data_IF_183988692332
#
_entry.id   IF_183988692332
#
_cell.length_a   1.000
_cell.length_b   1.000
_cell.length_c   1.000
_cell.angle_alpha   90.00
_cell.angle_beta   90.00
_cell.angle_gamma   90.00
#
_symmetry.space_group_name_H-M   'P 1'
#
loop_
_entity.id
_entity.type
_entity.pdbx_description
1 polymer ?
#
# COMPACT_ATOMS: atom_id res chain seq x y z
N UNK A 1 -37.46 14.08 43.77
CA UNK A 1 -36.63 13.09 42.40
C UNK A 1 -37.27 13.81 41.02
N UNK A 2 -36.05 13.94 40.49
CA UNK A 2 -36.03 14.03 39.03
C UNK A 2 -36.80 13.16 38.24
N UNK A 3 -37.74 13.42 37.31
CA UNK A 3 -38.51 12.13 36.66
C UNK A 3 -36.99 11.96 36.00
N UNK A 4 -36.78 10.30 35.44
CA UNK A 4 -36.18 10.23 34.52
C UNK A 4 -36.66 10.23 32.94
N UNK A 5 -35.66 10.63 32.18
CA UNK A 5 -35.26 10.89 30.91
C UNK A 5 -35.69 9.43 30.29
N UNK A 6 -36.96 9.90 29.48
CA UNK A 6 -37.21 8.37 28.62
C UNK A 6 -36.02 8.62 27.61
N UNK A 7 -35.44 7.60 27.87
CA UNK A 7 -34.40 6.88 26.52
C UNK A 7 -35.52 7.11 25.36
N UNK A 8 -35.10 8.09 24.76
CA UNK A 8 -35.86 7.64 23.12
C UNK A 8 -35.55 6.64 22.93
N UNK A 9 -36.72 5.93 22.25
CA UNK A 9 -36.74 4.20 21.80
C UNK A 9 -35.51 4.15 20.31
N UNK A 10 -34.39 4.70 20.06
CA UNK A 10 -33.79 4.78 18.96
C UNK A 10 -33.95 3.39 18.07
N UNK A 11 -34.77 3.11 16.93
CA UNK A 11 -35.16 2.47 16.21
C UNK A 11 -36.11 2.03 16.15
N UNK A 12 -37.60 2.90 16.56
CA UNK A 12 -38.32 2.23 16.62
C UNK A 12 -39.65 3.74 15.87
N UNK A 13 -39.05 4.40 15.13
CA UNK A 13 -39.61 4.92 14.10
C UNK A 13 -38.78 5.89 13.18
N UNK A 14 -39.21 6.99 11.79
CA UNK A 14 -38.52 7.46 11.10
C UNK A 14 -37.79 8.81 12.07
N UNK A 15 -38.38 8.96 12.89
CA UNK A 15 -38.66 10.39 13.91
C UNK A 15 -37.23 9.55 14.60
N UNK A 16 -37.37 8.80 15.04
CA UNK A 16 -36.14 7.94 16.11
C UNK A 16 -35.21 6.92 15.04
N UNK A 17 -34.30 7.49 14.09
CA UNK A 17 -34.02 5.95 13.02
C UNK A 17 -32.58 5.49 13.99
N UNK A 18 -32.49 4.37 13.81
CA UNK A 18 -31.38 3.94 14.61
C UNK A 18 -29.73 4.55 13.41
N UNK A 19 -28.99 5.27 14.70
CA UNK A 19 -27.82 6.15 14.35
C UNK A 19 -26.39 4.84 14.23
N UNK A 20 -25.89 5.06 13.50
CA UNK A 20 -24.70 4.01 12.92
C UNK A 20 -23.97 5.63 12.87
N UNK A 21 -22.73 5.77 13.69
CA UNK A 21 -21.75 6.31 14.40
C UNK A 21 -20.43 6.12 12.82
N UNK A 22 -20.17 7.31 12.27
CA UNK A 22 -18.87 7.17 11.30
C UNK A 22 -19.17 6.05 10.18
N UNK A 23 -20.40 5.75 9.75
CA UNK A 23 -21.09 4.92 8.57
C UNK A 23 -21.59 5.71 7.85
N UNK A 24 -20.67 6.12 6.43
CA UNK A 24 -21.31 7.09 5.14
C UNK A 24 -22.99 6.08 4.82
N UNK A 25 -23.90 7.03 4.51
CA UNK A 25 -25.17 5.91 4.18
C UNK A 25 -24.71 5.43 2.74
N UNK A 26 -23.63 6.00 1.75
CA UNK A 26 -23.81 5.09 0.18
C UNK A 26 -22.57 3.97 0.86
N UNK A 27 -22.11 3.24 1.57
CA UNK A 27 -21.28 2.11 2.58
C UNK A 27 -22.28 1.56 3.12
N UNK A 28 -23.32 1.88 3.87
CA UNK A 28 -24.06 1.18 4.21
C UNK A 28 -25.04 0.24 2.85
N UNK A 29 -25.56 1.40 1.96
CA UNK A 29 -26.59 1.18 1.09
C UNK A 29 -25.33 -0.37 0.19
N UNK A 30 -24.27 -0.32 0.34
CA UNK A 30 -23.76 -1.01 -0.39
C UNK A 30 -23.74 -2.38 0.06
N UNK A 31 -23.73 -2.61 1.95
CA UNK A 31 -23.85 -3.68 2.48
C UNK A 31 -25.41 -4.09 2.40
N UNK A 32 -26.18 -3.17 2.17
CA UNK A 32 -27.56 -3.48 2.22
C UNK A 32 -27.87 -4.05 0.48
N UNK A 33 -27.29 -3.96 -0.65
CA UNK A 33 -27.17 -4.38 -1.59
C UNK A 33 -26.33 -6.15 -1.91
N UNK A 34 -25.40 -6.00 -0.87
CA UNK A 34 -25.37 -7.57 -0.64
C UNK A 34 -26.70 -8.25 0.05
N UNK A 35 -27.03 -7.99 1.03
CA UNK A 35 -28.18 -8.78 1.63
C UNK A 35 -29.24 -8.94 0.89
N UNK A 36 -29.58 -8.08 0.04
CA UNK A 36 -31.16 -7.97 -0.65
C UNK A 36 -31.22 -7.79 -1.76
N UNK A 37 -30.05 -7.90 -3.00
CA UNK A 37 -30.33 -8.54 -3.81
C UNK A 37 -29.29 -9.58 -4.18
N UNK A 38 -29.96 -10.36 -4.93
CA UNK A 38 -29.32 -12.31 -5.64
C UNK A 38 -28.50 -11.26 -6.67
N UNK A 39 -27.63 -12.61 -6.01
CA UNK A 39 -26.53 -12.53 -6.75
C UNK A 39 -26.72 -12.68 -8.34
N UNK A 40 -28.03 -12.75 -9.07
CA UNK A 40 -28.18 -12.67 -10.68
C UNK A 40 -28.66 -11.26 -10.77
N UNK A 41 -28.84 -10.31 -10.03
CA UNK A 41 -29.29 -9.04 -9.75
C UNK A 41 -28.15 -8.64 -11.09
N UNK A 42 -28.77 -7.60 -11.88
CA UNK A 42 -28.12 -6.75 -12.89
C UNK A 42 -27.17 -5.98 -12.31
N UNK A 43 -27.40 -5.76 -10.98
CA UNK A 43 -26.04 -4.65 -10.41
C UNK A 43 -24.90 -6.00 -10.07
N UNK A 44 -25.04 -6.97 -10.03
CA UNK A 44 -24.01 -7.52 -9.76
C UNK A 44 -23.50 -8.19 -10.59
N UNK A 45 -23.87 -8.43 -12.26
CA UNK A 45 -23.42 -8.80 -13.47
C UNK A 45 -23.40 -7.56 -14.06
N UNK A 46 -23.58 -6.47 -13.54
CA UNK A 46 -22.18 -4.87 -14.28
C UNK A 46 -21.77 -4.94 -13.56
N UNK A 47 -21.24 -5.24 -12.05
CA UNK A 47 -20.01 -4.88 -11.51
C UNK A 47 -19.13 -6.22 -12.10
N UNK A 48 -19.23 -6.94 -12.36
CA UNK A 48 -18.58 -8.62 -12.68
C UNK A 48 -18.59 -8.61 -14.65
N UNK A 49 -19.25 -7.71 -15.26
CA UNK A 49 -19.17 -8.25 -16.28
C UNK A 49 -18.85 -7.63 -17.58
N UNK A 50 -17.64 -6.76 -16.83
CA UNK A 50 -16.48 -6.13 -18.07
C UNK A 50 -15.31 -5.43 -16.68
N UNK A 51 -14.24 -6.46 -15.86
CA UNK A 51 -13.44 -6.23 -15.01
C UNK A 51 -12.00 -6.23 -15.91
N UNK A 52 -12.06 -5.73 -17.01
CA UNK A 52 -10.90 -5.34 -18.16
C UNK A 52 -11.21 -3.31 -17.71
N UNK A 53 -12.34 -2.88 -17.60
CA UNK A 53 -12.44 -1.51 -17.43
C UNK A 53 -11.99 -0.69 -16.08
N UNK A 54 -10.62 -0.36 -16.06
CA UNK A 54 -10.13 -0.36 -14.95
C UNK A 54 -10.92 0.62 -13.66
N UNK A 55 -12.14 1.92 -14.39
CA UNK A 55 -13.43 2.18 -13.10
C UNK A 55 -14.14 1.79 -12.83
N UNK A 56 -14.75 0.33 -13.77
CA UNK A 56 -16.24 -0.82 -12.92
C UNK A 56 -14.92 -1.65 -11.77
N UNK A 57 -13.91 -1.75 -11.76
CA UNK A 57 -12.89 -2.93 -11.04
C UNK A 57 -12.37 -2.05 -9.61
N UNK A 58 -12.06 -0.49 -9.79
CA UNK A 58 -11.91 0.25 -8.88
C UNK A 58 -13.45 0.67 -7.83
N UNK A 59 -14.43 0.83 -8.49
CA UNK A 59 -15.72 0.38 -8.45
C UNK A 59 -15.75 -0.79 -7.31
N UNK A 60 -16.09 -1.82 -7.91
CA UNK A 60 -15.71 -3.33 -7.23
C UNK A 60 -14.93 -3.28 -5.68
N UNK A 61 -14.00 -2.80 -6.28
CA UNK A 61 -12.85 -2.79 -4.94
C UNK A 61 -13.49 -1.77 -3.66
N UNK A 62 -14.13 -0.75 -4.36
CA UNK A 62 -14.47 0.13 -2.85
C UNK A 62 -15.79 -0.31 -2.35
N UNK A 63 -16.69 -1.30 -3.67
CA UNK A 63 -17.66 -1.96 -3.09
C UNK A 63 -17.32 -3.17 -1.70
N UNK A 64 -16.36 -3.59 -2.39
CA UNK A 64 -15.91 -4.75 -1.63
C UNK A 64 -15.38 -4.42 -0.06
N UNK A 65 -14.70 -3.52 -0.28
CA UNK A 65 -14.06 -2.91 0.90
C UNK A 65 -15.28 -2.19 2.14
N UNK A 66 -16.35 -1.66 1.72
CA UNK A 66 -16.92 -1.48 2.37
C UNK A 66 -17.78 -2.71 2.23
N UNK A 67 -18.12 -3.79 2.29
CA UNK A 67 -18.91 -4.80 2.94
C UNK A 67 -17.84 -5.49 3.67
N UNK A 68 -16.79 -5.81 3.52
CA UNK A 68 -15.66 -6.24 4.46
C UNK A 68 -15.97 -5.57 5.75
N UNK A 69 -15.44 -4.29 5.99
CA UNK A 69 -15.44 -3.40 6.77
C UNK A 69 -16.75 -3.57 7.80
N UNK A 70 -17.80 -3.15 7.19
CA UNK A 70 -19.31 -3.16 7.69
C UNK A 70 -19.75 -4.62 8.18
N UNK A 71 -19.10 -5.69 7.07
CA UNK A 71 -19.44 -6.78 7.88
C UNK A 71 -18.64 -7.41 9.14
N UNK A 72 -17.74 -6.98 8.98
CA UNK A 72 -16.67 -7.21 10.35
C UNK A 72 -17.22 -6.43 11.71
N UNK A 73 -17.94 -5.18 10.96
CA UNK A 73 -18.42 -4.25 12.40
C UNK A 73 -19.66 -5.20 12.49
N UNK A 74 -20.40 -5.75 12.04
CA UNK A 74 -21.55 -6.00 12.46
C UNK A 74 -21.70 -7.67 12.87
N UNK A 75 -20.78 -8.23 12.64
CA UNK A 75 -20.36 -9.47 13.12
C UNK A 75 -21.27 -10.59 11.74
N UNK A 76 -20.75 -9.91 10.79
CA UNK A 76 -21.53 -10.94 9.69
C UNK A 76 -20.48 -12.01 8.99
N UNK A 77 -19.79 -12.92 9.66
CA UNK A 77 -17.93 -12.87 9.09
C UNK A 77 -18.44 -14.12 7.68
N UNK A 78 -19.57 -14.08 6.95
CA UNK A 78 -19.91 -14.76 5.85
C UNK A 78 -19.55 -14.19 4.56
N UNK A 79 -20.00 -12.53 5.02
CA UNK A 79 -19.80 -11.34 3.79
C UNK A 79 -18.35 -10.98 3.68
N UNK A 80 -17.80 -10.90 4.91
CA UNK A 80 -16.78 -10.45 5.34
C UNK A 80 -15.81 -11.05 4.78
N UNK A 81 -15.05 -12.85 5.04
CA UNK A 81 -15.07 -13.62 4.13
C UNK A 81 -14.85 -13.59 2.78
N UNK A 82 -16.38 -13.44 2.18
CA UNK A 82 -16.55 -13.13 1.10
C UNK A 82 -16.17 -11.94 0.32
N UNK A 83 -16.03 -10.78 0.95
CA UNK A 83 -15.13 -9.46 0.56
C UNK A 83 -14.13 -9.89 0.37
N UNK A 84 -12.84 -10.18 1.68
CA UNK A 84 -11.54 -10.34 1.91
C UNK A 84 -11.01 -11.10 0.21
N UNK A 85 -11.97 -12.25 0.17
CA UNK A 85 -11.64 -12.59 -1.18
C UNK A 85 -11.43 -12.57 -2.60
N UNK A 86 -12.71 -11.39 -2.98
CA UNK A 86 -12.84 -10.79 -3.92
C UNK A 86 -11.91 -9.50 -3.90
N UNK A 87 -11.59 -8.52 -2.89
CA UNK A 87 -10.58 -7.42 -2.67
C UNK A 87 -9.59 -8.57 -2.90
N UNK A 88 -8.83 -9.81 -2.45
CA UNK A 88 -7.62 -10.42 -2.40
C UNK A 88 -7.51 -10.55 -4.07
N UNK A 89 -8.27 -11.11 -5.07
CA UNK A 89 -8.42 -11.65 -6.22
C UNK A 89 -8.38 -10.23 -6.57
N UNK A 90 -8.87 -9.16 -6.80
CA UNK A 90 -8.82 -8.41 -7.66
C UNK A 90 -7.31 -7.44 -7.61
N UNK A 91 -7.20 -7.37 -6.27
CA UNK A 91 -5.54 -7.04 -6.39
C UNK A 91 -4.52 -7.54 -6.39
N UNK A 92 -4.78 -9.29 -6.51
CA UNK A 92 -3.64 -9.89 -7.58
C UNK A 92 -3.77 -10.08 -8.55
N UNK A 93 -5.29 -9.71 -9.12
CA UNK A 93 -5.19 -9.32 -10.93
C UNK A 93 -5.08 -8.49 -11.55
N UNK A 94 -5.00 -7.38 -10.57
CA UNK A 94 -4.74 -6.04 -10.98
C UNK A 94 -3.59 -5.16 -10.30
N UNK A 95 -2.15 -5.96 -9.92
CA UNK A 95 -1.43 -5.22 -9.52
C UNK A 95 -0.81 -4.75 -10.64
N UNK A 96 -0.47 -5.42 -11.58
CA UNK A 96 -0.42 -4.28 -12.88
C UNK A 96 -1.00 -3.33 -13.43
N UNK A 97 -2.26 -3.90 -13.92
CA UNK A 97 -3.60 -2.97 -13.89
C UNK A 97 -3.95 -1.70 -13.05
N UNK A 98 -3.51 -1.85 -11.82
CA UNK A 98 -3.87 -0.22 -10.84
C UNK A 98 -3.43 0.82 -11.23
N UNK A 99 -2.70 1.33 -12.24
CA UNK A 99 -2.11 2.55 -12.89
C UNK A 99 -3.46 2.53 -13.53
N UNK A 100 -4.30 2.02 -14.43
CA UNK A 100 -5.48 2.20 -15.18
C UNK A 100 -6.13 2.82 -14.00
N UNK A 101 -6.52 2.54 -12.72
CA UNK A 101 -7.51 2.49 -11.79
C UNK A 101 -7.35 3.78 -11.27
N UNK A 102 -6.29 4.39 -11.15
CA UNK A 102 -6.07 5.77 -10.57
C UNK A 102 -6.52 7.35 -11.94
N UNK A 103 -5.95 7.12 -13.19
CA UNK A 103 -6.01 7.79 -13.84
C UNK A 103 -7.14 8.34 -14.57
N UNK A 104 -8.46 8.09 -13.79
CA UNK A 104 -9.91 8.29 -14.40
C UNK A 104 -10.30 8.94 -12.68
N UNK A 105 -9.95 8.96 -11.46
CA UNK A 105 -10.62 9.01 -10.63
C UNK A 105 -10.09 10.30 -10.13
N UNK A 106 -10.83 11.27 -9.18
CA UNK A 106 -10.29 12.92 -8.54
C UNK A 106 -9.67 12.53 -7.13
N UNK A 107 -9.71 10.31 -6.51
CA UNK A 107 -9.01 10.46 -5.32
C UNK A 107 -9.17 8.68 -4.99
N UNK A 108 -7.97 7.98 -5.78
CA UNK A 108 -7.88 6.49 -5.48
C UNK A 108 -7.04 6.51 -3.96
N UNK A 109 -6.47 6.96 -3.57
CA UNK A 109 -5.84 6.75 -2.41
C UNK A 109 -6.40 6.49 -1.40
N UNK A 110 -7.50 8.01 -0.98
CA UNK A 110 -7.96 8.03 0.20
C UNK A 110 -9.62 7.09 0.17
N UNK A 111 -9.79 6.24 -0.99
CA UNK A 111 -10.73 5.19 -0.98
C UNK A 111 -10.02 4.05 -0.66
N UNK A 112 -8.85 4.00 -0.77
CA UNK A 112 -7.86 2.23 -0.09
C UNK A 112 -8.01 2.63 1.11
N UNK A 113 -7.62 3.59 1.36
CA UNK A 113 -7.05 3.72 3.38
C UNK A 113 -8.11 2.78 4.24
N UNK A 114 -9.58 3.18 3.86
CA UNK A 114 -9.97 2.44 5.13
C UNK A 114 -10.34 1.42 4.69
N UNK A 115 -9.95 0.25 3.82
CA UNK A 115 -9.53 -0.82 3.33
C UNK A 115 -8.31 -1.10 4.21
N UNK A 116 -6.95 -0.29 4.52
CA UNK A 116 -6.06 -0.44 4.93
C UNK A 116 -6.24 -0.73 6.44
N UNK A 117 -6.42 0.37 6.64
CA UNK A 117 -7.19 -0.15 8.38
C UNK A 117 -7.83 -0.93 9.01
N UNK A 118 -8.89 -1.77 8.21
CA UNK A 118 -9.37 -2.47 7.92
C UNK A 118 -8.42 -3.82 8.05
N UNK A 119 -7.63 -4.16 7.43
CA UNK A 119 -6.74 -5.38 7.12
C UNK A 119 -5.56 -5.34 8.25
N UNK A 120 -5.40 -4.28 8.75
CA UNK A 120 -4.73 -3.89 9.84
C UNK A 120 -5.39 -4.66 11.41
N UNK A 121 -7.16 -4.08 11.31
CA UNK A 121 -7.65 -4.40 12.69
C UNK A 121 -7.88 -5.85 12.34
N UNK A 122 -8.02 -6.82 11.21
CA UNK A 122 -8.03 -7.98 10.86
C UNK A 122 -6.89 -8.70 11.23
N UNK A 123 -5.83 -8.24 11.46
CA UNK A 123 -4.19 -8.80 11.18
C UNK A 123 -4.06 -9.41 9.94
N UNK A 124 -4.22 -9.02 9.08
CA UNK A 124 -4.53 -9.69 7.94
C UNK A 124 -3.31 -9.28 6.62
N UNK A 125 -1.97 -9.56 7.46
CA UNK A 125 -0.77 -9.36 7.28
C UNK A 125 -0.55 -9.20 5.08
N UNK A 126 -1.23 -10.57 4.47
CA UNK A 126 -1.51 -9.87 3.07
C UNK A 126 -2.03 -8.87 2.49
N UNK A 127 -3.52 -8.81 3.26
CA UNK A 127 -4.51 -7.73 2.52
C UNK A 127 -3.15 -6.52 2.69
N UNK A 128 -3.01 -6.66 3.85
CA UNK A 128 -2.25 -4.99 4.08
C UNK A 128 -0.97 -4.67 3.71
N UNK A 129 -0.33 -5.83 3.13
CA UNK A 129 0.72 -5.45 1.96
C UNK A 129 0.64 -5.52 1.03
N UNK A 130 -0.44 -6.05 0.08
CA UNK A 130 -1.11 -5.68 -1.09
C UNK A 130 -1.50 -4.66 -1.45
N UNK A 131 -2.37 -3.77 -0.35
CA UNK A 131 -3.01 -2.51 -0.05
C UNK A 131 -1.80 -1.54 -0.11
N UNK A 132 -0.98 -1.59 0.85
CA UNK A 132 0.11 -0.65 0.70
C UNK A 132 1.00 -0.77 -0.51
N UNK A 133 1.14 -2.06 -1.01
CA UNK A 133 2.09 -2.18 -2.43
C UNK A 133 1.00 -1.07 -3.44
N UNK A 134 0.01 -1.12 -3.24
CA UNK A 134 -1.06 -0.70 -4.08
C UNK A 134 -1.24 1.21 -4.24
N UNK A 135 -1.46 1.15 -2.80
CA UNK A 135 -0.92 2.57 -2.67
C UNK A 135 0.24 3.67 -3.14
N UNK A 136 1.00 2.72 -2.70
CA UNK A 136 2.70 3.29 -3.29
C UNK A 136 2.69 3.16 -4.91
N UNK A 137 2.07 2.36 -4.99
CA UNK A 137 2.10 2.41 -6.64
C UNK A 137 1.37 3.29 -7.36
N UNK A 138 0.26 3.45 -6.75
CA UNK A 138 -0.87 4.72 -7.16
C UNK A 138 -0.13 5.63 -7.18
N UNK A 139 0.90 6.31 -6.20
CA UNK A 139 1.32 7.12 -5.48
C UNK A 139 2.60 7.83 -6.82
N UNK A 140 3.25 7.01 -7.44
CA UNK A 140 4.29 7.08 -8.82
C UNK A 140 4.09 7.52 -9.60
N UNK A 141 2.70 7.40 -10.55
CA UNK A 141 2.10 8.09 -11.40
C UNK A 141 1.76 9.38 -11.46
N UNK A 142 2.86 10.13 -12.44
CA UNK A 142 2.88 11.54 -11.93
C UNK A 142 0.89 12.23 -12.35
N UNK A 143 0.68 11.26 -13.34
CA UNK A 143 -1.07 11.96 -13.53
C UNK A 143 -1.99 12.05 -11.85
N UNK A 144 -2.02 10.79 -11.61
CA UNK A 144 -2.33 10.34 -9.92
C UNK A 144 -2.21 11.66 -9.00
N UNK A 145 -0.87 11.63 -8.85
CA UNK A 145 -0.81 12.54 -7.39
C UNK A 145 0.38 13.88 -7.40
N UNK A 146 -0.49 15.01 -7.70
CA UNK A 146 0.21 16.28 -8.02
C UNK A 146 0.95 16.73 -6.29
N UNK A 147 1.77 17.35 -6.70
CA UNK A 147 2.88 17.45 -5.28
C UNK A 147 1.97 18.24 -4.03
N UNK A 148 0.73 18.71 -4.61
CA UNK A 148 0.37 19.44 -3.45
C UNK A 148 -0.73 18.44 -2.62
N UNK A 149 -1.66 17.24 -3.43
CA UNK A 149 -2.03 15.93 -3.04
C UNK A 149 -1.47 15.54 -2.16
N UNK A 150 0.15 15.39 -2.72
CA UNK A 150 0.89 14.22 -1.55
C UNK A 150 1.31 14.99 -0.25
N UNK A 151 1.33 16.18 -0.49
CA UNK A 151 1.93 16.87 0.81
C UNK A 151 0.66 17.16 1.80
N UNK A 152 -0.17 17.44 1.06
CA UNK A 152 -1.55 16.68 1.87
C UNK A 152 -2.17 15.53 2.36
N UNK A 153 -1.99 14.29 1.49
CA UNK A 153 -1.98 13.11 2.14
C UNK A 153 -0.77 13.15 3.42
N UNK A 154 0.26 13.18 3.59
CA UNK A 154 1.75 13.50 4.51
C UNK A 154 1.13 13.82 5.63
N UNK A 155 0.66 15.51 5.47
CA UNK A 155 -0.22 15.60 6.84
C UNK A 155 -1.31 15.21 7.21
N UNK A 156 -1.73 14.92 6.63
CA UNK A 156 -3.58 14.33 7.18
C UNK A 156 -3.17 12.83 7.41
N UNK A 157 -2.69 12.20 6.93
CA UNK A 157 -3.06 10.77 7.45
C UNK A 157 -1.80 10.87 8.29
N UNK A 158 -0.83 11.90 9.13
CA UNK A 158 -0.04 11.57 10.11
C UNK A 158 0.88 10.97 10.17
N UNK A 159 2.01 11.32 10.53
CA UNK A 159 3.38 10.21 10.78
C UNK A 159 3.15 8.94 11.70
N UNK A 160 2.11 8.78 12.16
CA UNK A 160 1.84 7.71 13.44
C UNK A 160 0.86 6.77 13.30
N UNK A 161 -0.39 6.91 12.08
CA UNK A 161 -1.29 5.81 11.69
C UNK A 161 -0.68 4.82 10.32
N UNK A 162 0.33 5.22 9.81
CA UNK A 162 0.72 5.14 8.68
C UNK A 162 2.29 5.18 7.86
N UNK A 163 3.35 4.91 9.09
CA UNK A 163 4.82 5.11 8.84
C UNK A 163 4.91 4.93 7.75
N UNK A 164 4.75 3.98 7.23
CA UNK A 164 5.71 3.21 5.55
C UNK A 164 5.16 3.81 4.91
N UNK A 165 3.68 4.24 4.84
CA UNK A 165 2.96 5.41 3.48
C UNK A 165 3.73 6.63 4.11
N UNK A 166 3.70 7.24 4.54
CA UNK A 166 4.57 8.53 5.03
C UNK A 166 5.96 8.91 4.58
N UNK A 167 6.61 7.62 5.11
CA UNK A 167 8.13 7.53 4.53
C UNK A 167 8.23 7.33 2.95
N UNK A 168 7.62 6.39 2.81
CA UNK A 168 7.17 6.29 0.80
C UNK A 168 6.85 8.03 0.16
N UNK A 169 6.08 8.79 0.66
CA UNK A 169 5.66 9.71 0.15
C UNK A 169 6.56 11.10 0.52
N UNK A 170 7.48 10.50 1.51
CA UNK A 170 8.19 11.87 1.54
C UNK A 170 9.48 11.48 0.45
N UNK A 171 9.89 10.34 0.53
CA UNK A 171 11.02 9.94 -0.56
C UNK A 171 10.22 10.47 -1.93
N UNK A 172 8.79 10.50 -2.05
CA UNK A 172 8.65 11.04 -3.47
C UNK A 172 8.81 12.24 -3.35
N UNK A 173 8.46 13.10 -2.32
CA UNK A 173 8.42 14.77 -2.36
C UNK A 173 9.90 14.95 -2.75
N UNK A 174 10.74 14.14 -1.79
CA UNK A 174 12.00 14.61 -2.53
C UNK A 174 12.39 14.12 -3.74
N UNK A 175 12.45 13.36 -4.24
CA UNK A 175 12.75 12.96 -5.59
C UNK A 175 11.90 14.18 -6.62
N UNK A 176 10.92 14.75 -5.97
CA UNK A 176 10.61 15.71 -7.07
C UNK A 176 11.65 17.73 -7.06
N UNK A 177 12.17 17.29 -6.17
CA UNK A 177 13.41 18.21 -5.44
C UNK A 177 13.00 19.61 -5.61
N UNK A 178 14.06 20.47 -5.40
CA UNK A 178 13.94 22.10 -5.12
C UNK A 178 12.74 23.13 -5.58
N UNK A 179 12.51 22.52 -6.86
CA UNK A 179 11.86 23.40 -8.05
C UNK A 179 10.39 23.11 -7.36
N UNK A 180 9.79 21.96 -7.03
CA UNK A 180 8.70 21.89 -6.55
C UNK A 180 8.45 22.11 -5.01
N UNK A 181 9.12 22.11 -4.05
CA UNK A 181 9.55 22.78 -2.86
C UNK A 181 8.88 24.09 -3.07
N UNK A 182 9.24 25.29 -3.67
CA UNK A 182 9.46 26.40 -4.11
C UNK A 182 7.61 26.69 -3.88
N UNK A 183 6.42 25.68 -4.34
CA UNK A 183 5.01 26.82 -4.58
C UNK A 183 5.08 26.97 -3.16
N UNK A 184 3.87 27.56 -3.19
CA UNK A 184 3.26 28.47 -1.81
C UNK A 184 2.60 27.21 -0.89
N UNK A 185 2.31 26.02 -1.45
CA UNK A 185 2.13 25.04 -0.74
C UNK A 185 2.56 24.63 0.45
N UNK A 186 3.99 24.83 0.43
CA UNK A 186 4.99 23.78 1.58
C UNK A 186 5.19 24.76 2.37
N UNK A 187 4.80 24.78 3.19
CA UNK A 187 5.45 25.62 4.66
C UNK A 187 6.78 26.12 4.85
N UNK A 188 7.26 26.50 5.36
CA UNK A 188 8.48 27.31 5.68
C UNK A 188 9.19 25.29 6.09
N UNK A 189 8.90 25.61 7.36
CA UNK A 189 9.30 24.00 7.93
C UNK A 189 9.15 22.42 7.05
N UNK A 190 8.79 22.35 5.93
CA UNK A 190 8.79 21.57 5.14
C UNK A 190 9.50 21.90 3.88
N UNK A 191 9.97 22.68 4.10
CA UNK A 191 10.89 23.29 2.97
C UNK A 191 12.38 22.79 3.70
N UNK A 192 12.82 23.16 4.78
CA UNK A 192 13.28 23.34 5.74
C UNK A 192 14.00 21.41 6.12
N UNK A 193 12.93 20.93 6.29
CA UNK A 193 13.02 19.21 5.94
C UNK A 193 13.03 18.86 5.41
N UNK A 194 12.81 19.26 3.66
CA UNK A 194 12.95 18.49 2.46
C UNK A 194 14.71 18.77 2.85
N UNK A 195 15.06 19.95 2.38
CA UNK A 195 16.77 20.05 1.99
C UNK A 195 17.51 19.71 2.95
N UNK A 196 17.17 19.42 4.47
CA UNK A 196 17.95 18.81 5.54
C UNK A 196 17.99 17.28 4.90
N UNK A 197 16.92 16.60 4.62
CA UNK A 197 16.60 15.76 4.65
C UNK A 197 17.61 14.85 3.19
N UNK A 198 17.48 16.17 2.14
CA UNK A 198 18.09 15.74 0.81
C UNK A 198 19.76 15.78 1.20
N UNK A 199 20.30 16.79 2.00
CA UNK A 199 21.40 16.94 2.60
C UNK A 199 21.85 15.37 2.99
N UNK A 200 21.29 14.83 4.18
CA UNK A 200 21.22 13.80 5.07
C UNK A 200 21.62 12.26 4.32
N UNK A 201 20.43 11.89 3.45
CA UNK A 201 20.26 10.87 2.19
C UNK A 201 20.86 10.99 1.21
N UNK A 202 22.57 12.19 1.10
CA UNK A 202 22.82 11.61 0.19
C UNK A 202 24.39 11.76 0.62
N UNK A 203 25.07 10.43 0.59
CA UNK A 203 24.71 9.07 -0.29
C UNK A 203 23.96 8.20 0.92
N UNK A 204 22.84 7.58 0.33
CA UNK A 204 21.92 6.70 1.20
C UNK A 204 22.69 5.92 2.23
N UNK A 205 22.25 6.00 3.41
CA UNK A 205 22.59 5.89 5.09
C UNK A 205 22.35 4.23 4.92
N UNK A 206 23.68 3.52 5.55
CA UNK A 206 23.90 2.32 5.29
C UNK A 206 23.05 1.94 6.72
N UNK A 207 22.51 2.39 7.68
CA UNK A 207 21.32 2.27 8.94
C UNK A 207 20.38 2.01 8.14
N UNK A 208 19.77 2.08 6.85
CA UNK A 208 18.40 1.75 5.97
C UNK A 208 18.29 0.62 6.21
N UNK A 209 19.52 -0.37 5.35
CA UNK A 209 19.59 -1.43 5.21
C UNK A 209 19.61 -2.50 6.49
N UNK A 210 19.57 -1.82 7.75
CA UNK A 210 19.81 -2.90 8.74
C UNK A 210 18.85 -3.70 9.03
N UNK A 211 19.07 -5.13 9.52
CA UNK A 211 17.80 -6.13 9.65
C UNK A 211 16.61 -6.45 8.11
N UNK A 212 17.25 -6.66 7.07
CA UNK A 212 16.43 -6.42 5.55
C UNK A 212 17.13 -8.26 5.45
N UNK A 213 15.91 -8.76 5.23
CA UNK A 213 16.48 -10.31 4.45
C UNK A 213 16.76 -10.00 3.55
N UNK A 214 16.47 -9.28 2.38
CA UNK A 214 16.97 -9.46 0.69
C UNK A 214 18.01 -7.95 0.79
N UNK A 215 18.81 -7.98 0.34
CA UNK A 215 19.93 -7.03 0.21
C UNK A 215 19.34 -5.50 -0.57
N UNK A 216 18.68 -5.08 -0.27
CA UNK A 216 17.95 -4.15 -1.13
C UNK A 216 19.04 -2.40 -0.81
N UNK A 217 20.04 -2.77 -0.50
CA UNK A 217 21.00 -1.08 -0.22
C UNK A 217 21.87 -1.66 -0.53
N UNK A 218 22.35 -2.98 -0.50
CA UNK A 218 23.70 -3.35 -0.61
C UNK A 218 23.75 -4.59 -1.35
N UNK A 219 25.28 -4.10 -2.65
CA UNK A 219 25.40 -5.56 -3.48
C UNK A 219 25.67 -7.00 -2.62
N UNK A 220 24.90 -7.79 -3.08
CA UNK A 220 25.22 -8.62 -2.08
C UNK A 220 26.37 -9.50 -3.34
N UNK A 221 27.38 -9.56 -2.68
CA UNK A 221 29.25 -10.08 -3.08
C UNK A 221 28.59 -11.23 -3.84
N UNK A 222 29.34 -11.41 -4.43
CA UNK A 222 28.81 -12.91 -5.46
C UNK A 222 29.71 -14.61 -4.66
N UNK A 223 30.60 -14.00 -4.07
CA UNK A 223 31.48 -14.80 -2.98
C UNK A 223 30.74 -15.25 -1.98
N UNK A 224 30.40 -13.77 -1.31
CA UNK A 224 29.59 -14.14 -0.06
C UNK A 224 28.24 -14.25 -0.31
N UNK A 225 27.43 -15.49 -0.62
CA UNK A 225 26.42 -16.13 -0.43
C UNK A 225 25.65 -15.46 0.89
N UNK A 226 26.33 -15.19 2.15
CA UNK A 226 25.74 -14.96 3.41
C UNK A 226 24.32 -14.48 3.46
N UNK A 227 23.93 -13.65 2.95
CA UNK A 227 22.61 -12.58 2.43
C UNK A 227 21.40 -13.50 2.05
N UNK A 228 21.72 -13.82 0.97
CA UNK A 228 21.01 -14.88 -0.04
C UNK A 228 20.88 -16.39 0.33
N UNK A 229 21.97 -16.57 1.38
CA UNK A 229 21.82 -17.77 2.01
C UNK A 229 20.91 -18.13 3.55
N UNK A 230 20.72 -16.87 3.85
CA UNK A 230 19.64 -16.96 4.76
C UNK A 230 18.34 -17.24 3.91
N UNK A 231 18.22 -16.99 2.98
CA UNK A 231 16.94 -17.84 2.02
C UNK A 231 16.78 -19.57 2.01
N UNK A 232 17.81 -19.62 2.05
CA UNK A 232 18.24 -21.38 2.18
C UNK A 232 17.75 -22.18 3.53
N UNK A 233 17.69 -21.59 4.00
CA UNK A 233 17.29 -22.03 5.77
C UNK A 233 15.70 -22.29 5.77
N UNK A 234 14.68 -21.28 5.04
CA UNK A 234 13.67 -20.93 4.98
C UNK A 234 12.33 -21.58 3.83
N UNK A 235 13.51 -21.55 2.71
CA UNK A 235 12.62 -21.83 1.36
C UNK A 235 12.81 -23.83 0.96
N UNK A 236 11.41 -24.04 0.87
CA UNK A 236 11.58 -25.78 0.69
C UNK A 236 12.40 -26.63 -0.07
N UNK A 237 13.20 -26.01 -1.30
CA UNK A 237 14.25 -26.76 -1.69
C UNK A 237 15.16 -25.68 -2.62
N UNK A 238 16.50 -26.31 -2.78
CA UNK A 238 17.44 -25.53 -3.17
C UNK A 238 16.78 -25.10 -5.03
N UNK A 239 16.27 -25.52 -5.47
CA UNK A 239 15.72 -25.48 -6.95
C UNK A 239 14.90 -23.76 -6.70
N UNK A 240 14.15 -23.41 -5.44
CA UNK A 240 13.15 -22.39 -5.45
C UNK A 240 14.08 -21.37 -5.17
N UNK A 241 15.18 -21.52 -4.35
CA UNK A 241 16.43 -20.76 -3.78
C UNK A 241 17.07 -20.40 -5.12
N UNK A 242 17.62 -20.74 -5.55
CA UNK A 242 18.16 -20.78 -7.12
C UNK A 242 16.84 -19.85 -8.20
N UNK A 243 16.33 -20.17 -8.21
CA UNK A 243 15.23 -19.45 -9.02
C UNK A 243 13.96 -18.43 -8.66
N UNK A 244 14.13 -18.55 -7.15
CA UNK A 244 13.83 -16.70 -6.53
C UNK A 244 15.09 -15.61 -6.78
N UNK A 245 16.15 -16.49 -6.50
CA UNK A 245 17.56 -15.78 -6.87
C UNK A 245 17.69 -14.82 -8.18
N UNK A 246 17.49 -15.64 -8.80
CA UNK A 246 17.52 -16.04 -10.28
C UNK A 246 16.64 -14.17 -10.73
N UNK A 247 15.45 -14.33 -10.11
CA UNK A 247 14.54 -13.30 -10.59
C UNK A 247 14.76 -12.33 -9.72
N UNK A 248 15.72 -12.26 -8.22
CA UNK A 248 15.96 -11.19 -7.57
C UNK A 248 17.64 -10.57 -8.52
N UNK A 249 18.46 -11.38 -9.28
CA UNK A 249 19.56 -10.28 -9.76
C UNK A 249 19.15 -10.23 -10.94
N UNK A 250 18.10 -10.87 -11.82
CA UNK A 250 17.18 -9.97 -12.76
C UNK A 250 16.72 -8.46 -12.98
N UNK A 251 16.49 -8.13 -11.24
CA UNK A 251 15.67 -6.84 -11.23
C UNK A 251 16.39 -6.00 -10.17
N UNK A 252 17.39 -6.45 -9.48
CA UNK A 252 18.04 -5.74 -8.94
C UNK A 252 19.38 -6.24 -9.54
N UNK A 253 20.09 -5.56 -10.14
CA UNK A 253 20.92 -5.86 -11.25
C UNK A 253 22.18 -4.95 -10.96
N UNK A 254 24.05 -5.24 -11.12
CA UNK A 254 24.65 -3.97 -11.40
C UNK A 254 23.79 -2.66 -11.14
N UNK A 255 23.55 -2.21 -12.14
CA UNK A 255 22.59 -1.12 -12.46
C UNK A 255 22.05 -0.47 -11.43
N UNK A 256 21.29 -1.16 -11.14
CA UNK A 256 20.27 -0.84 -9.46
C UNK A 256 21.32 -0.63 -8.58
N UNK A 257 22.41 -1.18 -8.37
CA UNK A 257 23.43 -1.31 -6.86
C UNK A 257 24.10 -0.11 -7.23
N UNK A 258 24.59 0.06 -8.43
CA UNK A 258 25.44 1.54 -8.37
C UNK A 258 24.78 2.73 -8.90
N UNK A 259 23.59 2.50 -9.20
CA UNK A 259 22.44 3.76 -8.47
C UNK A 259 22.29 4.18 -7.45
N UNK A 260 21.75 3.07 -6.54
CA UNK A 260 21.58 3.06 -4.97
C UNK A 260 22.35 3.20 -4.11
N UNK A 261 23.82 3.11 -4.67
CA UNK A 261 25.40 3.24 -3.83
C UNK A 261 25.72 4.98 -4.09
N UNK A 262 25.10 5.54 -5.33
CA UNK A 262 26.08 6.72 -5.91
C UNK A 262 26.06 7.76 -5.16
N UNK A 263 27.06 8.29 -4.65
CA UNK A 263 27.06 9.41 -3.93
C UNK A 263 26.15 11.08 -4.65
N UNK A 264 25.13 11.04 -5.74
CA UNK A 264 25.09 12.27 -6.57
C UNK A 264 23.53 12.14 -6.19
N UNK A 265 23.25 13.55 -5.36
CA UNK A 265 22.14 13.99 -4.81
C UNK A 265 20.79 13.70 -5.65
N UNK A 266 19.98 13.34 -4.91
CA UNK A 266 18.76 12.31 -5.15
C UNK A 266 18.70 11.20 -6.50
N UNK A 267 20.14 10.72 -7.01
CA UNK A 267 20.12 9.85 -7.63
C UNK A 267 19.21 8.32 -6.61
N UNK A 268 20.09 8.23 -5.56
CA UNK A 268 19.34 7.29 -4.77
C UNK A 268 17.91 6.90 -4.38
N UNK A 269 17.27 8.23 -3.80
CA UNK A 269 15.65 8.95 -4.10
C UNK A 269 15.14 8.23 -5.32
N UNK A 270 15.57 8.65 -6.46
CA UNK A 270 14.58 8.22 -7.40
C UNK A 270 14.60 6.75 -7.31
N UNK A 271 15.77 5.66 -7.14
CA UNK A 271 15.51 4.75 -7.52
C UNK A 271 14.62 3.82 -6.61
N UNK A 272 14.49 4.40 -5.05
CA UNK A 272 13.77 4.02 -3.84
C UNK A 272 12.56 4.32 -4.58
N UNK A 273 12.32 5.21 -5.03
CA UNK A 273 10.49 5.42 -4.93
C UNK A 273 10.36 4.96 -6.17
N UNK A 274 11.42 4.01 -7.24
CA UNK A 274 10.67 2.67 -8.28
C UNK A 274 10.43 1.15 -7.37
N UNK A 275 11.24 1.19 -6.19
CA UNK A 275 10.32 -0.04 -5.50
C UNK A 275 9.18 -0.48 -5.50
N UNK A 276 7.77 0.14 -5.54
CA UNK A 276 6.79 -0.22 -5.47
C UNK A 276 6.70 -0.94 -7.31
N UNK A 277 7.45 -0.22 -8.31
CA UNK A 277 7.13 -0.80 -9.79
C UNK A 277 8.14 -2.18 -9.52
N UNK A 278 9.49 -2.70 -9.13
CA UNK A 278 10.09 -3.28 -9.32
C UNK A 278 9.96 -4.86 -8.11
N UNK A 279 9.18 -4.47 -6.72
CA UNK A 279 7.84 -5.21 -6.06
C UNK A 279 7.05 -5.82 -7.28
N UNK A 280 6.40 -4.69 -8.05
CA UNK A 280 5.45 -5.56 -8.94
C UNK A 280 5.91 -6.68 -9.85
N UNK A 281 6.86 -6.29 -10.58
CA UNK A 281 7.83 -7.43 -11.53
C UNK A 281 8.22 -8.12 -10.67
N UNK A 282 8.66 -7.94 -10.03
CA UNK A 282 9.05 -9.29 -8.56
C UNK A 282 8.02 -9.92 -8.43
N UNK A 283 6.98 -9.83 -8.28
CA UNK A 283 5.64 -10.68 -8.00
C UNK A 283 4.94 -11.26 -9.32
N UNK A 284 5.18 -10.66 -10.17
CA UNK A 284 4.93 -10.77 -11.81
C UNK A 284 5.86 -12.13 -11.86
N UNK A 285 7.25 -11.59 -12.19
CA UNK A 285 8.22 -12.82 -11.95
C UNK A 285 7.76 -14.08 -11.50
N UNK A 286 8.14 -13.78 -10.19
CA UNK A 286 7.22 -15.22 -8.84
C UNK A 286 6.15 -16.06 -9.62
N UNK A 287 4.94 -15.26 -10.12
CA UNK A 287 3.84 -16.07 -10.40
C UNK A 287 4.20 -17.27 -11.53
N UNK A 288 5.33 -16.78 -12.31
CA UNK A 288 5.87 -17.57 -13.38
C UNK A 288 6.46 -18.83 -12.74
N UNK A 289 6.90 -19.03 -11.93
CA UNK A 289 7.33 -19.87 -10.96
C UNK A 289 6.69 -21.62 -10.71
N UNK A 290 7.52 -22.20 -10.03
CA UNK A 290 6.45 -23.39 -9.47
C UNK A 290 5.61 -22.66 -8.45
N UNK A 291 4.07 -23.79 -8.49
CA UNK A 291 3.21 -23.79 -7.13
C UNK A 291 4.08 -24.10 -5.81
N UNK A 292 5.10 -23.83 -5.38
CA UNK A 292 5.67 -23.78 -3.77
C UNK A 292 5.10 -22.44 -3.41
N UNK A 293 5.20 -22.62 -2.08
CA UNK A 293 4.58 -21.85 -1.21
C UNK A 293 6.12 -20.48 -1.07
N UNK A 294 6.95 -20.78 -1.41
CA UNK A 294 8.49 -20.18 -1.36
C UNK A 294 8.05 -18.91 -1.91
N UNK A 295 7.25 -18.66 -2.99
CA UNK A 295 7.41 -17.40 -3.36
C UNK A 295 6.32 -16.74 -2.80
N UNK A 296 5.10 -16.93 -2.09
CA UNK A 296 4.30 -15.97 -1.51
C UNK A 296 5.52 -16.06 -0.18
N UNK A 297 6.37 -16.21 0.32
CA UNK A 297 7.21 -16.13 1.96
C UNK A 297 7.81 -15.15 1.18
N UNK A 298 9.15 -15.45 -0.25
CA UNK A 298 9.60 -14.23 -0.81
C UNK A 298 8.86 -13.06 -1.01
N UNK A 299 7.82 -12.95 -1.82
CA UNK A 299 7.33 -11.25 -1.60
C UNK A 299 7.11 -11.17 -0.35
N UNK A 300 6.16 -11.57 0.48
CA UNK A 300 6.27 -11.34 1.97
C UNK A 300 7.48 -10.85 2.71
N UNK A 301 8.53 -11.81 2.54
CA UNK A 301 9.74 -10.82 2.98
C UNK A 301 10.00 -9.55 2.06
N UNK A 302 10.00 -9.27 0.88
CA UNK A 302 10.11 -8.03 0.31
C UNK A 302 9.58 -6.98 0.60
N UNK A 303 7.99 -7.66 0.71
CA UNK A 303 7.29 -6.54 1.11
C UNK A 303 7.83 -5.80 2.53
N UNK A 304 7.93 -6.84 3.57
CA UNK A 304 8.46 -6.35 4.71
C UNK A 304 9.38 -5.53 4.99
N UNK A 305 10.58 -5.63 4.13
CA UNK A 305 12.23 -5.64 3.96
C UNK A 305 11.89 -4.01 3.15
N UNK A 306 10.94 -3.85 2.43
CA UNK A 306 10.22 -2.39 1.94
C UNK A 306 9.22 -1.46 2.78
N UNK A 307 8.68 -2.02 3.45
CA UNK A 307 7.60 -1.45 4.53
C UNK A 307 8.65 -1.10 5.81
N UNK A 308 9.89 -2.11 6.34
CA UNK A 308 10.39 -1.51 7.32
C UNK A 308 11.55 -0.55 6.59
N UNK A 309 11.97 -0.37 5.72
CA UNK A 309 13.05 0.60 4.66
C UNK A 309 11.96 2.22 5.14
N UNK A 310 10.93 2.06 4.06
CA UNK A 310 10.08 3.50 4.57
C UNK A 310 10.01 3.88 6.00
N UNK A 311 9.32 2.82 7.15
CA UNK A 311 9.25 3.56 7.98
C UNK A 311 10.67 4.19 8.81
N UNK A 312 11.68 3.61 8.50
CA UNK A 312 13.04 4.75 8.79
C UNK A 312 13.58 5.55 8.43
N UNK A 313 12.68 5.58 6.83
CA UNK A 313 12.82 6.37 6.26
C UNK A 313 11.50 7.71 6.90
N UNK A 314 10.62 7.55 7.89
CA UNK A 314 9.38 8.14 7.98
C UNK A 314 10.27 8.76 9.83
N UNK A 315 10.94 7.73 10.43
CA UNK A 315 11.74 8.55 11.32
C UNK A 315 12.74 9.85 11.58
N UNK A 316 13.12 9.27 10.11
CA UNK A 316 14.37 10.25 9.97
C UNK A 316 13.64 11.56 9.54
N UNK A 317 12.69 11.53 8.88
CA UNK A 317 11.46 13.13 9.20
C UNK A 317 11.44 13.37 10.20
N UNK A 318 11.06 12.81 11.71
CA UNK A 318 11.18 12.66 12.73
C UNK A 318 12.20 13.77 13.71
N UNK A 319 13.76 13.05 13.53
CA UNK A 319 14.86 13.60 14.00
C UNK A 319 14.78 15.31 13.24
N UNK A 320 14.29 15.67 12.44
CA UNK A 320 14.20 17.00 11.84
C UNK A 320 13.50 17.78 12.19
N UNK A 321 12.88 17.18 12.44
CA UNK A 321 10.96 17.96 12.82
C UNK A 321 10.71 18.04 14.71
#
# INVERSE_FOLDING_TARGET
>A
MPLGDHAQAEGTSDQHPIIIPGVKASEFRNLMKMIYCPLSDAFFVDIHSDRQSSTKAHRELVFCSDIARLSHRFGIPRFEKWAEGEIMHLLTRSAGNLNAYTLRQNDPITSILPTLAYAKLTLNKRLEYELQHGIQYCSILPVVLPPTSLLNLMHNLGRREEPALFGFWFMLLLNLGYKTWQDEAFTKEDRIALFLAQARLTPVLACLGRDLVFPLLTWPNPGHNGQLKALQGRICLDRCARKIRGVWFTLFDSEYYEVITSGVALTPTTMLCELPSIRSDFADDLRRLSTCKCKTEALSWLDEDIRQLFVRLAEYYQDIN
#
